data_IF_839537099490
#
_entry.id   IF_839537099490
#
_cell.length_a   1.000
_cell.length_b   1.000
_cell.length_c   1.000
_cell.angle_alpha   90.00
_cell.angle_beta   90.00
_cell.angle_gamma   90.00
#
_symmetry.space_group_name_H-M   'P 1'
#
loop_
_entity.id
_entity.type
_entity.pdbx_description
1 polymer ?
#
# COMPACT_ATOMS: atom_id res chain seq x y z
N UNK A 1 22.57 17.34 -19.36
CA UNK A 1 21.09 17.85 -18.24
C UNK A 1 20.99 19.12 -17.55
N UNK A 2 20.22 19.72 -17.37
CA UNK A 2 20.39 20.87 -17.12
C UNK A 2 19.31 21.13 -15.57
N UNK A 3 20.75 21.53 -14.21
CA UNK A 3 20.80 21.72 -13.20
C UNK A 3 19.62 22.43 -12.67
N UNK A 4 18.99 22.53 -12.22
CA UNK A 4 18.40 23.32 -11.10
C UNK A 4 18.38 23.23 -9.62
N UNK A 5 18.26 24.28 -9.74
CA UNK A 5 18.41 25.00 -7.82
C UNK A 5 17.26 25.07 -7.05
N UNK A 6 16.91 24.42 -6.48
CA UNK A 6 15.78 24.40 -5.35
C UNK A 6 15.63 24.81 -3.88
N UNK A 7 15.65 26.01 -3.37
CA UNK A 7 15.69 26.52 -2.15
C UNK A 7 14.48 26.38 -1.42
N UNK A 8 13.99 26.48 -0.15
CA UNK A 8 13.40 25.77 0.91
C UNK A 8 13.86 26.96 1.93
N UNK A 9 12.61 27.12 2.35
CA UNK A 9 12.39 27.75 4.44
C UNK A 9 11.57 26.98 4.85
N UNK A 10 12.92 26.55 5.97
CA UNK A 10 12.54 25.79 7.05
C UNK A 10 12.62 26.57 8.28
N UNK A 11 12.49 25.61 9.63
CA UNK A 11 12.86 26.10 10.72
C UNK A 11 14.12 25.60 11.17
N UNK A 12 14.94 26.23 11.66
CA UNK A 12 16.24 25.50 11.89
C UNK A 12 16.28 23.93 12.60
N UNK A 13 15.28 23.86 13.83
CA UNK A 13 15.29 22.94 14.38
C UNK A 13 14.38 21.31 13.76
N UNK A 14 13.92 21.85 12.88
CA UNK A 14 12.85 20.74 11.98
C UNK A 14 13.84 20.41 10.88
N UNK A 15 14.91 20.94 10.73
CA UNK A 15 15.97 20.81 9.57
C UNK A 15 16.97 19.81 10.09
N UNK A 16 18.09 20.11 11.46
CA UNK A 16 18.27 19.56 12.40
C UNK A 16 17.73 17.95 12.35
N UNK A 17 16.62 17.96 12.88
CA UNK A 17 15.71 16.31 13.17
C UNK A 17 15.88 15.90 11.66
N UNK A 18 15.31 16.22 10.78
CA UNK A 18 15.05 15.78 9.54
C UNK A 18 16.50 14.98 9.26
N UNK A 19 17.57 15.99 9.19
CA UNK A 19 18.70 15.51 8.58
C UNK A 19 19.52 14.28 9.85
N UNK A 20 19.13 14.59 11.46
CA UNK A 20 19.45 13.40 11.79
C UNK A 20 18.76 11.81 11.37
N UNK A 21 17.51 11.87 10.89
CA UNK A 21 16.60 10.67 10.30
C UNK A 21 17.51 10.60 9.69
N UNK A 22 17.78 11.28 7.97
CA UNK A 22 18.27 10.95 7.01
C UNK A 22 19.75 10.30 7.49
N UNK A 23 20.71 10.98 8.35
CA UNK A 23 22.02 10.36 8.11
C UNK A 23 21.58 8.23 9.11
N UNK A 24 20.77 8.48 10.00
CA UNK A 24 20.27 7.37 10.57
C UNK A 24 19.97 6.24 9.28
N UNK A 25 19.46 6.55 8.96
CA UNK A 25 18.87 6.16 7.51
C UNK A 25 20.31 5.46 6.15
N UNK A 26 21.66 6.16 6.33
CA UNK A 26 22.33 6.15 5.90
C UNK A 26 22.59 6.93 4.36
N UNK A 27 21.61 7.75 4.49
CA UNK A 27 21.32 8.68 3.34
C UNK A 27 21.68 10.87 3.74
N UNK A 28 21.82 11.33 2.95
CA UNK A 28 21.73 12.65 3.20
C UNK A 28 19.85 13.33 3.15
N UNK A 29 19.98 14.37 3.59
CA UNK A 29 18.27 15.24 2.99
C UNK A 29 18.35 15.89 2.02
N UNK A 30 19.52 15.77 0.69
CA UNK A 30 19.10 16.10 -0.51
C UNK A 30 18.87 15.02 -1.07
N UNK A 31 19.15 13.62 -0.80
CA UNK A 31 19.01 12.35 -1.42
C UNK A 31 17.61 12.14 -1.47
N UNK A 32 17.16 12.37 0.24
CA UNK A 32 15.72 11.84 0.82
C UNK A 32 14.76 12.89 -0.06
N UNK A 33 15.21 14.18 -0.90
CA UNK A 33 14.07 15.26 -1.19
C UNK A 33 14.08 14.54 -3.09
N UNK A 34 15.41 14.23 -3.21
CA UNK A 34 15.19 13.59 -4.76
C UNK A 34 14.00 12.76 -4.79
N UNK A 35 14.40 11.63 -3.70
CA UNK A 35 13.44 10.54 -3.90
C UNK A 35 12.05 10.88 -3.84
N UNK A 36 11.89 11.61 -2.81
CA UNK A 36 10.39 12.67 -2.51
C UNK A 36 9.88 12.57 -4.07
N UNK A 37 10.82 14.00 -4.79
CA UNK A 37 10.64 14.18 -6.51
C UNK A 37 9.97 12.90 -7.04
N UNK A 38 11.31 12.09 -7.28
CA UNK A 38 10.81 10.84 -7.98
C UNK A 38 9.43 10.24 -7.81
N UNK A 39 9.12 9.75 -6.89
CA UNK A 39 7.74 9.40 -6.11
C UNK A 39 6.73 10.34 -6.09
N UNK A 40 6.74 11.46 -5.86
CA UNK A 40 5.84 12.44 -6.79
C UNK A 40 5.24 12.25 -8.16
N UNK A 41 6.40 11.92 -8.92
CA UNK A 41 6.41 11.86 -10.48
C UNK A 41 5.47 10.63 -10.61
N UNK A 42 6.59 9.63 -10.20
CA UNK A 42 5.73 8.38 -10.35
C UNK A 42 4.44 7.60 -10.06
N UNK A 43 3.87 8.08 -8.72
CA UNK A 43 2.75 7.98 -8.82
C UNK A 43 1.83 9.29 -8.73
N UNK A 44 1.79 10.34 -9.47
CA UNK A 44 1.19 11.63 -9.63
C UNK A 44 0.29 11.82 -8.51
N UNK A 45 0.91 12.21 -7.59
CA UNK A 45 0.07 12.26 -5.88
C UNK A 45 1.95 12.70 -5.09
N UNK A 46 1.32 12.58 -3.84
CA UNK A 46 2.51 13.04 -2.40
C UNK A 46 2.46 11.63 -2.13
N UNK A 47 4.27 11.40 -2.13
CA UNK A 47 4.62 10.62 -1.09
C UNK A 47 4.69 10.06 0.01
N UNK A 48 3.09 10.35 0.07
CA UNK A 48 3.01 10.13 1.75
C UNK A 48 1.03 9.84 2.08
N UNK A 49 0.67 9.42 2.96
CA UNK A 49 -0.83 8.62 3.44
C UNK A 49 -1.52 10.24 3.24
N UNK A 50 -2.50 10.64 2.45
CA UNK A 50 -2.98 12.01 2.90
C UNK A 50 -4.70 11.76 3.65
N UNK A 51 -4.57 10.72 4.52
CA UNK A 51 -5.71 10.17 4.86
C UNK A 51 -5.53 10.45 6.15
N UNK A 52 -6.19 10.54 7.47
CA UNK A 52 -7.03 10.03 8.48
C UNK A 52 -7.41 8.81 8.36
N UNK A 53 -6.23 7.91 8.27
CA UNK A 53 -6.78 6.51 7.89
C UNK A 53 -7.02 5.66 9.18
N UNK A 54 -8.55 5.74 9.57
CA UNK A 54 -9.14 4.66 9.99
C UNK A 54 -8.78 3.29 9.20
N UNK A 55 -8.08 2.55 9.78
CA UNK A 55 -6.88 1.33 9.66
C UNK A 55 -8.00 0.31 9.23
N UNK A 56 -9.40 0.31 9.10
CA UNK A 56 -10.56 -0.49 8.67
C UNK A 56 -11.13 -0.62 7.03
N UNK A 57 -10.11 0.52 6.06
CA UNK A 57 -10.27 0.75 4.96
C UNK A 57 -9.51 0.04 3.79
N UNK A 58 -8.87 -0.91 4.44
CA UNK A 58 -7.41 -1.69 3.84
C UNK A 58 -8.57 -2.72 2.37
N UNK A 59 -8.29 -2.32 1.24
CA UNK A 59 -8.95 -3.07 0.05
C UNK A 59 -8.82 -4.87 0.61
N UNK A 60 -7.52 -5.29 0.83
CA UNK A 60 -7.46 -6.83 1.33
C UNK A 60 -8.46 -6.94 2.22
N UNK A 61 -8.64 -6.74 3.39
CA UNK A 61 -9.53 -6.54 4.44
C UNK A 61 -11.07 -6.65 3.71
N UNK A 62 -11.48 -5.29 2.41
CA UNK A 62 -13.03 -5.50 2.15
C UNK A 62 -13.51 -6.54 1.34
N UNK A 63 -12.20 -6.96 0.70
CA UNK A 63 -12.05 -7.82 -0.18
C UNK A 63 -12.52 -9.59 0.17
N UNK A 64 -11.59 -9.52 1.46
CA UNK A 64 -11.70 -10.56 2.41
C UNK A 64 -13.47 -10.63 3.03
N UNK A 65 -13.95 -9.54 3.47
CA UNK A 65 -15.02 -9.25 4.00
C UNK A 65 -15.99 -9.61 3.41
N UNK A 66 -15.88 -9.33 1.54
CA UNK A 66 -16.93 -9.31 0.68
C UNK A 66 -16.83 -10.82 0.51
N UNK A 67 -16.14 -11.44 0.10
CA UNK A 67 -15.78 -12.91 -0.47
C UNK A 67 -16.46 -13.89 0.87
N UNK A 68 -15.95 -13.42 1.90
CA UNK A 68 -17.09 -14.13 3.28
C UNK A 68 -18.66 -14.53 3.58
N UNK A 69 -18.72 -12.87 3.18
CA UNK A 69 -20.62 -12.77 2.80
C UNK A 69 -21.10 -13.43 1.59
N UNK A 70 -20.41 -13.40 0.56
CA UNK A 70 -20.62 -14.12 -0.97
C UNK A 70 -20.53 -15.59 -0.81
N UNK A 71 -19.79 -16.02 0.42
CA UNK A 71 -19.41 -17.78 0.93
C UNK A 71 -20.74 -17.94 1.79
N UNK A 72 -21.40 -17.05 2.43
CA UNK A 72 -22.39 -17.37 3.39
C UNK A 72 -23.87 -17.38 2.72
N UNK A 73 -23.76 -15.90 1.97
CA UNK A 73 -24.79 -16.32 1.12
C UNK A 73 -25.31 -17.41 0.49
N UNK A 74 -24.09 -17.96 -0.37
CA UNK A 74 -24.21 -19.13 -1.14
C UNK A 74 -24.07 -20.31 -0.12
N UNK A 75 -24.45 -20.38 0.95
CA UNK A 75 -23.93 -21.37 1.81
C UNK A 75 -23.09 -22.59 1.67
N UNK A 76 -21.63 -22.15 1.42
CA UNK A 76 -20.29 -22.36 0.70
C UNK A 76 -19.31 -22.14 1.53
N UNK A 77 -19.93 -21.19 2.84
CA UNK A 77 -18.80 -20.93 3.38
C UNK A 77 -17.81 -21.99 4.60
N UNK A 78 -18.94 -23.22 4.68
CA UNK A 78 -18.39 -24.11 5.83
C UNK A 78 -18.02 -25.70 4.74
N UNK A 79 -17.90 -25.56 3.65
CA UNK A 79 -17.41 -26.74 2.63
C UNK A 79 -15.96 -27.24 2.93
N UNK A 80 -16.14 -28.35 3.40
CA UNK A 80 -14.79 -29.10 3.69
C UNK A 80 -14.01 -29.33 2.09
N UNK A 81 -12.46 -29.54 2.41
CA UNK A 81 -11.43 -29.87 1.41
C UNK A 81 -12.31 -30.91 0.20
N UNK A 82 -12.62 -32.02 0.85
CA UNK A 82 -13.29 -32.94 0.40
C UNK A 82 -14.74 -32.74 -0.32
N UNK A 83 -15.39 -32.16 -0.14
CA UNK A 83 -17.04 -31.74 -0.70
C UNK A 83 -16.05 -30.65 -1.96
N UNK A 84 -15.47 -29.32 -1.24
CA UNK A 84 -14.80 -28.75 -2.82
C UNK A 84 -14.33 -29.65 -3.82
N UNK A 85 -13.21 -31.02 -3.61
CA UNK A 85 -12.64 -31.41 -4.29
C UNK A 85 -13.76 -32.52 -5.41
N UNK A 86 -15.22 -32.76 -4.81
CA UNK A 86 -15.89 -33.90 -4.64
C UNK A 86 -16.47 -32.85 -6.11
N UNK A 87 -17.00 -31.26 -5.89
CA UNK A 87 -18.16 -30.91 -6.75
C UNK A 87 -16.98 -30.41 -7.87
N UNK A 88 -15.93 -30.30 -7.75
CA UNK A 88 -14.90 -29.57 -9.19
C UNK A 88 -14.54 -31.22 -10.03
N UNK A 89 -14.76 -32.09 -9.47
CA UNK A 89 -14.47 -33.28 -10.37
C UNK A 89 -16.18 -33.20 -10.86
N UNK A 90 -17.00 -33.08 -10.29
CA UNK A 90 -18.10 -32.60 -11.05
C UNK A 90 -18.02 -32.25 -12.27
N UNK A 91 -17.97 -30.93 -11.71
CA UNK A 91 -18.37 -30.14 -12.70
C UNK A 91 -17.19 -30.23 -14.02
N UNK A 92 -15.70 -30.53 -14.02
CA UNK A 92 -14.62 -31.23 -15.18
C UNK A 92 -15.80 -32.39 -15.81
N UNK A 93 -16.51 -33.19 -15.59
CA UNK A 93 -16.82 -34.40 -16.01
C UNK A 93 -17.94 -33.68 -17.08
N UNK A 94 -18.27 -32.28 -16.91
CA UNK A 94 -19.28 -31.94 -17.93
C UNK A 94 -18.80 -31.38 -18.96
N UNK A 95 -17.42 -31.20 -19.34
CA UNK A 95 -16.56 -30.44 -20.08
C UNK A 95 -16.66 -31.63 -20.97
#
# INVERSE_FOLDING_TARGET
MANSLIQFRTEEVSRIKAMEICERLGIDLQTYMRMCISRLIQENGIPFSMKLDDLSDNKAVRTMKAAGRIADENDVADMTLDEINAEIAEARKQV
#
